data_IF_928000305215
#
_entry.id   IF_928000305215
#
_cell.length_a   1.000
_cell.length_b   1.000
_cell.length_c   1.000
_cell.angle_alpha   90.00
_cell.angle_beta   90.00
_cell.angle_gamma   90.00
#
_symmetry.space_group_name_H-M   'P 1'
#
loop_
_entity.id
_entity.type
_entity.pdbx_description
1 polymer ?
#
# COMPACT_ATOMS: atom_id res chain seq x y z
N UNK A 1 -37.32 4.46 19.84
CA UNK A 1 -36.97 5.75 19.22
C UNK A 1 -36.55 6.56 20.18
N UNK A 2 -35.21 6.82 19.94
CA UNK A 2 -34.12 7.84 21.05
C UNK A 2 -34.06 8.83 20.11
N UNK A 3 -34.14 10.18 20.48
CA UNK A 3 -34.53 11.19 19.92
C UNK A 3 -32.81 12.10 20.29
N UNK A 4 -31.80 12.00 19.75
CA UNK A 4 -30.73 12.48 19.85
C UNK A 4 -30.38 14.23 19.47
N UNK A 5 -31.83 14.67 20.18
CA UNK A 5 -31.77 15.94 20.29
C UNK A 5 -31.01 17.17 21.31
N UNK A 6 -30.17 16.86 22.17
CA UNK A 6 -29.54 17.39 23.15
C UNK A 6 -28.10 18.12 23.10
N UNK A 7 -27.48 17.38 22.42
CA UNK A 7 -26.14 17.74 22.39
C UNK A 7 -25.89 18.82 21.46
N UNK A 8 -25.97 19.45 20.88
CA UNK A 8 -26.30 20.34 19.33
C UNK A 8 -27.14 20.93 19.81
N UNK A 9 -27.83 21.44 20.43
CA UNK A 9 -28.10 22.99 21.13
C UNK A 9 -27.46 23.68 21.98
N UNK A 10 -26.71 22.80 22.77
CA UNK A 10 -25.61 23.41 23.93
C UNK A 10 -24.42 24.08 23.27
N UNK A 11 -23.94 23.63 22.09
CA UNK A 11 -22.69 23.92 21.28
C UNK A 11 -23.07 25.16 21.02
N UNK A 12 -24.08 24.91 20.30
CA UNK A 12 -24.56 26.98 19.35
C UNK A 12 -24.49 27.47 20.53
N UNK A 13 -25.34 27.66 21.41
CA UNK A 13 -25.35 28.91 22.69
C UNK A 13 -24.21 29.04 23.46
N UNK A 14 -23.18 28.38 23.06
CA UNK A 14 -21.92 28.85 23.84
C UNK A 14 -20.97 29.73 22.86
N UNK A 15 -21.33 29.85 21.41
CA UNK A 15 -20.70 30.40 20.64
C UNK A 15 -21.08 31.98 20.43
N UNK A 16 -22.23 32.51 20.81
CA UNK A 16 -22.66 33.55 21.04
C UNK A 16 -22.24 34.69 22.32
N UNK A 17 -21.91 33.87 22.99
CA UNK A 17 -21.16 35.06 24.10
C UNK A 17 -19.76 35.35 24.12
N UNK A 18 -19.32 34.81 22.92
CA UNK A 18 -17.62 35.09 22.69
C UNK A 18 -17.69 36.60 22.04
N UNK A 19 -17.51 37.67 22.80
CA UNK A 19 -17.14 38.94 22.07
C UNK A 19 -16.25 39.19 21.66
N UNK A 20 -15.93 39.99 20.70
CA UNK A 20 -14.77 39.92 19.34
C UNK A 20 -14.18 40.52 20.40
N UNK A 21 -13.19 40.46 20.88
CA UNK A 21 -11.92 41.05 21.05
C UNK A 21 -10.96 40.42 20.50
N UNK A 22 -10.63 41.47 19.16
CA UNK A 22 -9.03 41.53 18.19
C UNK A 22 -7.88 41.46 19.31
N UNK A 23 -7.58 40.57 19.85
CA UNK A 23 -6.28 40.65 20.42
C UNK A 23 -5.36 39.88 19.59
N UNK A 24 -4.51 40.41 18.82
CA UNK A 24 -3.01 39.79 18.15
C UNK A 24 -2.33 39.25 19.44
N UNK A 25 -2.86 37.61 18.89
CA UNK A 25 -2.37 36.61 19.14
C UNK A 25 -1.07 36.72 18.59
N UNK A 26 0.35 36.71 19.09
CA UNK A 26 1.33 36.41 18.99
C UNK A 26 1.58 35.14 19.08
N UNK A 27 1.49 34.45 17.59
CA UNK A 27 1.84 32.95 17.33
C UNK A 27 2.41 31.88 18.72
N UNK A 28 2.08 31.54 19.45
CA UNK A 28 2.58 30.35 20.23
C UNK A 28 1.98 29.59 19.40
N UNK A 29 3.04 28.66 18.48
CA UNK A 29 2.72 27.35 17.62
C UNK A 29 2.24 26.20 18.79
N UNK A 30 0.75 26.15 18.45
CA UNK A 30 0.15 24.85 19.63
C UNK A 30 0.72 23.72 19.69
N UNK A 31 1.09 23.32 20.79
CA UNK A 31 2.29 21.83 20.91
C UNK A 31 0.88 20.67 20.36
N UNK A 32 0.01 21.16 19.49
CA UNK A 32 -0.76 20.32 18.52
C UNK A 32 -0.03 20.05 17.17
N UNK A 33 0.29 21.66 16.36
CA UNK A 33 0.66 21.99 15.35
C UNK A 33 2.09 20.94 15.23
N UNK A 34 3.40 21.35 16.36
CA UNK A 34 4.62 20.75 16.20
C UNK A 34 4.54 19.02 16.65
N UNK A 35 3.24 18.50 17.06
CA UNK A 35 2.94 17.31 16.89
C UNK A 35 2.65 16.56 15.77
N UNK A 36 1.52 17.30 15.17
CA UNK A 36 1.51 17.11 14.11
C UNK A 36 2.45 16.86 12.85
N UNK A 37 3.60 18.29 13.15
CA UNK A 37 4.57 18.41 11.81
C UNK A 37 5.49 17.23 12.26
N UNK A 38 5.84 16.83 13.64
CA UNK A 38 6.76 15.93 14.01
C UNK A 38 6.24 14.23 13.27
N UNK A 39 4.71 13.88 13.32
CA UNK A 39 4.30 13.27 12.76
C UNK A 39 4.53 13.06 11.50
N UNK A 40 4.19 14.25 10.84
CA UNK A 40 4.35 14.17 9.11
C UNK A 40 6.01 13.53 8.58
N UNK A 41 6.58 14.84 9.38
CA UNK A 41 8.15 14.17 9.15
C UNK A 41 8.79 12.56 9.29
N UNK A 42 8.06 12.40 10.61
CA UNK A 42 8.24 10.82 10.93
C UNK A 42 8.17 9.47 9.68
N UNK A 43 6.32 10.28 9.11
CA UNK A 43 5.68 9.41 8.25
C UNK A 43 7.10 9.50 6.85
N UNK A 44 7.23 10.59 6.60
CA UNK A 44 7.99 11.13 5.35
C UNK A 44 9.21 10.09 5.32
N UNK A 45 9.98 9.82 6.71
CA UNK A 45 11.56 9.42 6.53
C UNK A 45 11.08 7.85 6.59
N UNK A 46 9.85 6.98 6.99
CA UNK A 46 9.13 6.20 6.87
C UNK A 46 9.29 5.67 5.84
N UNK A 47 8.37 6.47 4.93
CA UNK A 47 8.22 6.32 3.53
C UNK A 47 9.97 6.02 3.05
N UNK A 48 10.31 7.16 2.95
CA UNK A 48 11.94 6.75 2.22
C UNK A 48 12.66 5.71 2.53
N UNK A 49 12.36 4.98 3.71
CA UNK A 49 13.16 3.98 4.49
C UNK A 49 12.30 2.85 3.28
N UNK A 50 11.34 3.05 3.29
CA UNK A 50 10.41 1.76 2.84
C UNK A 50 11.22 1.97 0.90
N UNK A 51 10.85 2.69 0.34
CA UNK A 51 11.41 3.08 -0.75
C UNK A 51 12.91 3.05 -1.09
N UNK A 52 13.98 3.07 -0.16
CA UNK A 52 14.98 2.52 -0.26
C UNK A 52 15.31 1.00 -0.17
N UNK A 53 14.26 -0.03 0.61
CA UNK A 53 14.75 -1.27 0.93
C UNK A 53 14.10 -1.79 0.10
N UNK A 54 12.82 -0.97 -0.96
CA UNK A 54 11.97 -1.68 -2.70
C UNK A 54 13.19 -1.30 -3.58
N UNK A 55 14.07 -0.50 -3.55
CA UNK A 55 15.30 -0.51 -4.51
C UNK A 55 16.55 -1.09 -4.35
N UNK A 56 16.55 -1.33 -3.18
CA UNK A 56 17.59 -2.71 -2.81
C UNK A 56 17.20 -4.20 -3.07
N UNK A 57 15.74 -4.24 -2.79
CA UNK A 57 15.46 -5.66 -3.43
C UNK A 57 14.94 -5.90 -4.78
N UNK A 58 15.09 -4.89 -5.63
CA UNK A 58 15.11 -4.56 -7.10
C UNK A 58 16.50 -4.06 -7.42
N UNK A 59 17.47 -4.32 -6.97
CA UNK A 59 18.59 -4.50 -7.58
C UNK A 59 19.07 -5.30 -8.68
N UNK A 60 19.42 -4.93 -10.16
CA UNK A 60 19.33 -6.10 -10.82
C UNK A 60 18.08 -6.40 -11.72
N UNK A 61 17.12 -5.99 -11.29
CA UNK A 61 15.90 -6.84 -11.92
C UNK A 61 15.17 -5.20 -12.93
N UNK A 62 15.15 -5.84 -14.24
CA UNK A 62 15.24 -5.04 -15.73
C UNK A 62 13.57 -4.95 -15.77
N UNK A 63 12.52 -5.89 -15.85
CA UNK A 63 11.64 -6.18 -16.13
C UNK A 63 11.44 -6.58 -17.81
N UNK A 64 12.61 -6.49 -18.24
CA UNK A 64 12.64 -7.01 -19.86
C UNK A 64 12.19 -8.20 -20.40
N UNK A 65 11.09 -8.23 -21.05
CA UNK A 65 11.09 -9.49 -21.89
C UNK A 65 11.47 -9.89 -22.65
N UNK A 66 12.24 -10.74 -23.15
CA UNK A 66 12.96 -11.83 -24.39
C UNK A 66 11.53 -12.29 -25.01
N UNK A 67 10.72 -12.13 -26.64
CA UNK A 67 9.85 -12.94 -26.61
C UNK A 67 10.21 -14.33 -27.18
N UNK A 68 10.97 -14.91 -26.97
CA UNK A 68 12.16 -16.25 -27.64
C UNK A 68 11.65 -17.35 -26.09
N UNK A 69 11.43 -16.45 -24.94
CA UNK A 69 11.56 -17.09 -23.35
C UNK A 69 10.47 -16.67 -23.06
N UNK A 70 9.72 -17.51 -22.31
CA UNK A 70 8.60 -18.10 -21.42
C UNK A 70 8.88 -17.02 -20.21
N UNK A 71 7.64 -16.40 -19.81
CA UNK A 71 7.54 -15.30 -18.70
C UNK A 71 7.14 -15.88 -17.69
N UNK A 72 7.79 -15.89 -16.14
CA UNK A 72 7.28 -15.71 -15.28
C UNK A 72 6.86 -14.59 -14.53
N UNK A 73 5.77 -14.92 -14.32
CA UNK A 73 5.09 -13.63 -13.32
C UNK A 73 4.81 -13.80 -11.77
N UNK A 74 5.55 -12.91 -11.31
CA UNK A 74 5.66 -13.23 -9.99
C UNK A 74 4.90 -11.89 -9.04
N UNK A 75 3.91 -12.63 -8.06
CA UNK A 75 3.39 -11.51 -7.49
C UNK A 75 3.46 -10.52 -6.26
N UNK A 76 3.97 -9.13 -6.61
CA UNK A 76 4.28 -8.42 -5.45
C UNK A 76 3.72 -7.70 -4.26
N UNK A 77 3.43 -9.32 -3.48
CA UNK A 77 2.42 -9.39 -2.24
C UNK A 77 3.32 -9.80 -1.17
N UNK A 78 2.90 -9.95 -0.09
CA UNK A 78 3.36 -10.66 0.79
C UNK A 78 4.80 -10.66 1.48
N UNK A 79 5.70 -12.06 1.43
CA UNK A 79 6.65 -12.48 1.58
C UNK A 79 7.56 -11.95 0.13
N UNK A 80 6.91 -12.38 -0.67
CA UNK A 80 7.53 -11.63 -2.14
C UNK A 80 8.36 -10.95 -2.03
N UNK A 81 8.62 -9.62 -1.61
CA UNK A 81 9.27 -8.45 -1.37
C UNK A 81 10.66 -9.06 -0.66
N UNK A 82 10.57 -9.91 -0.02
CA UNK A 82 12.02 -10.38 0.35
C UNK A 82 13.06 -11.22 -0.38
N UNK A 83 11.48 -12.76 -0.81
CA UNK A 83 11.99 -13.34 -1.73
C UNK A 83 12.41 -12.77 -3.08
N UNK A 84 12.34 -11.87 -3.71
CA UNK A 84 12.26 -11.29 -4.83
C UNK A 84 13.47 -11.83 -5.36
N UNK A 85 14.87 -10.95 -4.68
CA UNK A 85 15.65 -11.13 -5.41
C UNK A 85 16.24 -12.82 -5.56
N UNK A 86 15.92 -13.10 -5.26
CA UNK A 86 16.11 -15.11 -5.16
C UNK A 86 15.43 -15.32 -6.24
N UNK A 87 14.44 -15.36 -5.99
CA UNK A 87 13.32 -15.61 -7.27
C UNK A 87 13.71 -15.32 -8.71
N UNK A 88 14.06 -13.78 -8.57
CA UNK A 88 14.52 -13.39 -9.67
C UNK A 88 15.95 -14.22 -10.28
N UNK A 89 16.79 -14.36 -9.69
CA UNK A 89 17.94 -14.88 -9.94
C UNK A 89 17.87 -16.65 -10.05
N UNK A 90 16.93 -16.93 -9.72
CA UNK A 90 16.58 -18.54 -9.96
C UNK A 90 16.01 -18.20 -11.66
N UNK A 91 15.10 -17.62 -11.89
CA UNK A 91 14.23 -17.88 -13.06
C UNK A 91 14.66 -17.75 -13.80
N UNK A 92 15.69 -16.75 -13.48
CA UNK A 92 16.45 -16.25 -15.04
C UNK A 92 17.52 -17.01 -14.94
N UNK A 93 18.38 -17.94 -14.21
CA UNK A 93 19.26 -18.39 -14.31
C UNK A 93 18.27 -19.73 -14.90
N UNK A 94 17.69 -20.11 -15.45
CA UNK A 94 16.62 -20.99 -15.48
C UNK A 94 16.33 -20.30 -17.27
N UNK A 95 16.42 -19.61 -17.59
CA UNK A 95 16.10 -18.83 -19.33
C UNK A 95 14.62 -18.42 -19.67
N UNK A 96 14.07 -18.13 -18.23
CA UNK A 96 13.06 -17.30 -18.24
C UNK A 96 13.05 -16.18 -17.92
N UNK A 97 12.03 -15.44 -18.81
CA UNK A 97 12.01 -13.83 -18.35
C UNK A 97 10.82 -13.74 -16.84
N UNK A 98 11.79 -12.86 -16.11
CA UNK A 98 10.76 -12.38 -14.82
C UNK A 98 10.17 -11.13 -14.82
N UNK A 99 8.43 -11.13 -14.36
CA UNK A 99 7.83 -9.86 -14.36
C UNK A 99 7.29 -9.97 -13.26
N UNK A 100 7.27 -8.84 -12.42
CA UNK A 100 6.98 -8.65 -11.39
C UNK A 100 5.83 -7.72 -11.42
N UNK A 101 4.37 -7.78 -10.72
CA UNK A 101 3.30 -6.97 -11.17
C UNK A 101 3.66 -5.58 -10.56
N UNK A 102 3.03 -4.68 -10.42
CA UNK A 102 2.74 -3.38 -10.41
C UNK A 102 2.47 -3.26 -8.64
N UNK A 103 2.87 -2.20 -8.28
CA UNK A 103 2.45 -2.22 -6.66
C UNK A 103 1.06 -1.91 -6.44
N UNK A 104 1.02 -2.25 -5.44
CA UNK A 104 -0.56 -2.21 -4.74
C UNK A 104 -1.29 -1.00 -4.92
N UNK A 105 -2.18 -1.33 -5.68
CA UNK A 105 -3.21 0.54 -6.22
C UNK A 105 -4.65 0.14 -5.66
N UNK A 106 -5.42 1.17 -5.45
CA UNK A 106 -7.03 1.19 -5.46
C UNK A 106 -7.67 0.46 -6.31
N UNK A 107 -7.17 0.16 -7.89
CA UNK A 107 -7.69 -0.76 -8.53
C UNK A 107 -7.37 -2.13 -8.19
N UNK A 108 -5.99 -2.58 -7.49
CA UNK A 108 -5.78 -3.71 -7.36
C UNK A 108 -6.58 -4.58 -6.15
N UNK A 109 -7.00 -3.87 -4.91
CA UNK A 109 -7.85 -3.52 -3.69
C UNK A 109 -8.84 -3.91 -4.00
N UNK A 110 -9.60 -3.48 -5.06
CA UNK A 110 -10.86 -2.89 -5.64
C UNK A 110 -10.73 -4.61 -6.51
N UNK A 111 -10.30 -5.21 -7.29
CA UNK A 111 -10.31 -6.36 -7.54
C UNK A 111 -9.93 -7.12 -7.02
N UNK A 112 -8.96 -7.43 -5.78
CA UNK A 112 -9.26 -8.25 -4.64
C UNK A 112 -10.01 -8.76 -3.95
N UNK A 113 -11.07 -7.64 -3.72
CA UNK A 113 -11.85 -8.10 -2.86
C UNK A 113 -13.07 -8.54 -3.80
N UNK A 114 -13.43 -8.13 -5.50
CA UNK A 114 -14.74 -8.89 -6.13
C UNK A 114 -14.11 -10.40 -6.49
N UNK A 115 -12.96 -10.67 -6.19
CA UNK A 115 -12.20 -12.09 -6.93
C UNK A 115 -12.39 -12.83 -5.40
N UNK A 116 -11.92 -12.26 -4.44
CA UNK A 116 -11.98 -12.95 -2.82
C UNK A 116 -13.07 -13.89 -2.28
N UNK A 117 -13.04 -15.07 -2.93
CA UNK A 117 -14.49 -15.86 -2.35
C UNK A 117 -14.47 -16.23 -1.27
N UNK A 118 -13.51 -16.22 -0.48
CA UNK A 118 -13.87 -16.51 1.12
C UNK A 118 -13.33 -15.70 2.22
N UNK A 119 -13.69 -15.71 3.18
CA UNK A 119 -13.45 -14.87 4.03
C UNK A 119 -11.94 -15.20 4.27
N UNK A 120 -10.71 -14.37 4.36
CA UNK A 120 -9.59 -14.86 4.60
C UNK A 120 -8.82 -12.84 5.16
N UNK A 121 -7.57 -13.13 5.52
CA UNK A 121 -7.11 -12.04 5.87
C UNK A 121 -7.06 -10.94 4.68
N UNK A 122 -6.77 -9.88 5.16
CA UNK A 122 -6.72 -8.92 3.85
C UNK A 122 -5.52 -9.14 3.13
N UNK A 123 -3.82 -8.91 3.59
CA UNK A 123 -3.00 -9.22 2.86
C UNK A 123 -3.34 -10.20 1.82
N UNK A 124 -3.93 -11.43 2.37
CA UNK A 124 -3.74 -12.21 1.69
C UNK A 124 -5.03 -12.49 0.55
N UNK A 125 -5.68 -11.55 0.55
CA UNK A 125 -7.02 -11.49 -0.72
C UNK A 125 -6.24 -10.59 -1.48
N UNK A 126 -5.00 -9.55 -1.42
CA UNK A 126 -4.69 -8.89 -2.11
C UNK A 126 -4.02 -9.62 -2.88
N UNK A 127 -3.30 -11.36 -3.03
CA UNK A 127 -2.90 -11.74 -4.18
C UNK A 127 -3.65 -12.08 -5.38
N UNK A 128 -5.16 -11.91 -4.84
CA UNK A 128 -6.27 -12.30 -6.04
C UNK A 128 -5.93 -11.26 -7.67
N UNK A 129 -5.88 -9.90 -7.00
CA UNK A 129 -5.74 -8.96 -7.75
C UNK A 129 -4.27 -8.61 -8.06
N UNK A 130 -3.54 -9.17 -7.83
CA UNK A 130 -1.84 -9.52 -8.24
C UNK A 130 -2.11 -10.79 -9.38
N UNK A 131 -2.97 -11.76 -8.94
CA UNK A 131 -2.88 -12.77 -9.85
C UNK A 131 -3.24 -12.34 -11.33
N UNK A 132 -4.50 -11.37 -11.00
CA UNK A 132 -5.80 -10.90 -12.13
C UNK A 132 -4.65 -9.69 -13.30
N UNK A 133 -3.97 -9.13 -12.50
CA UNK A 133 -2.56 -8.14 -12.93
C UNK A 133 -1.83 -9.25 -14.13
N UNK A 134 -1.67 -10.38 -13.06
CA UNK A 134 -0.40 -10.93 -14.45
C UNK A 134 -1.13 -12.02 -15.36
N UNK A 135 -2.28 -12.09 -15.54
CA UNK A 135 -3.35 -12.96 -16.24
C UNK A 135 -3.51 -11.84 -17.59
N UNK A 136 -3.68 -10.52 -17.02
CA UNK A 136 -4.07 -9.55 -18.00
C UNK A 136 -2.59 -9.48 -18.72
N UNK A 137 -1.42 -8.91 -18.06
CA UNK A 137 -0.25 -9.11 -18.85
C UNK A 137 0.65 -10.29 -19.40
N UNK A 138 -0.83 -11.33 -19.71
CA UNK A 138 -0.43 -12.81 -20.42
C UNK A 138 0.81 -13.34 -20.03
N UNK A 139 1.71 -13.27 -18.90
CA UNK A 139 2.52 -14.13 -18.48
C UNK A 139 2.09 -15.89 -18.99
N UNK A 140 3.23 -16.63 -18.96
CA UNK A 140 3.10 -18.22 -19.16
C UNK A 140 2.88 -18.83 -17.93
N UNK A 141 3.38 -18.06 -16.82
CA UNK A 141 3.48 -18.87 -15.63
C UNK A 141 3.71 -18.27 -14.45
N UNK A 142 2.51 -18.39 -13.53
CA UNK A 142 2.36 -17.41 -12.31
C UNK A 142 3.01 -18.08 -11.11
N UNK A 143 4.20 -17.69 -10.42
CA UNK A 143 4.84 -18.24 -9.44
C UNK A 143 4.37 -17.58 -8.33
N UNK A 144 3.43 -18.57 -7.46
CA UNK A 144 2.70 -17.86 -6.17
C UNK A 144 3.44 -18.92 -5.24
N UNK A 145 4.09 -18.58 -4.25
CA UNK A 145 5.07 -19.02 -3.05
C UNK A 145 3.64 -19.40 -2.13
N UNK A 146 3.16 -20.63 -1.64
CA UNK A 146 2.35 -20.70 -0.74
C UNK A 146 3.03 -21.56 0.65
N UNK A 147 2.90 -20.57 1.44
CA UNK A 147 3.24 -20.76 2.72
C UNK A 147 2.28 -22.14 3.15
N UNK A 148 3.03 -23.25 3.41
CA UNK A 148 1.59 -23.81 4.20
C UNK A 148 2.17 -23.46 5.11
N UNK A 149 1.20 -24.22 6.17
CA UNK A 149 1.46 -23.71 8.04
C UNK A 149 2.03 -24.96 8.24
#
# INVERSE_FOLDING_TARGET
MFSISGAYGAALLAQEAVGDTSSQFVGFDSPAQAAEDSRSAETQRNIDFYRQADNLLLEGYTGKRDPRKKTVGVPFVLMIHKFFPMANAFFTSLGFNVVLTDPTSEETIRLSQQLAQSETCYPVKLIYGHIQQLIDQKVDISFCPASTP
#
